data_IF_106134238828
#
_entry.id   IF_106134238828
#
_cell.length_a   1.000
_cell.length_b   1.000
_cell.length_c   1.000
_cell.angle_alpha   90.00
_cell.angle_beta   90.00
_cell.angle_gamma   90.00
#
_symmetry.space_group_name_H-M   'P 1'
#
loop_
_entity.id
_entity.type
_entity.pdbx_description
1 polymer ?
#
# COMPACT_ATOMS: atom_id res chain seq x y z
N UNK A 1 21.35 1.68 -19.89
CA UNK A 1 20.62 2.55 -19.00
C UNK A 1 20.40 1.17 -17.92
N UNK A 2 20.53 1.67 -16.63
CA UNK A 2 19.86 0.86 -15.67
C UNK A 2 18.58 1.06 -15.52
N UNK A 3 17.64 -0.05 -15.48
CA UNK A 3 16.94 0.11 -15.34
C UNK A 3 16.00 0.39 -13.57
N UNK A 4 15.22 1.41 -13.67
CA UNK A 4 14.75 1.61 -12.11
C UNK A 4 14.28 0.95 -11.41
N UNK A 5 14.50 0.38 -9.95
CA UNK A 5 13.42 -0.50 -9.26
C UNK A 5 12.42 0.64 -8.10
N UNK A 6 11.71 0.58 -8.40
CA UNK A 6 10.82 1.72 -8.37
C UNK A 6 9.48 0.88 -6.89
N UNK A 7 9.32 1.56 -5.96
CA UNK A 7 8.13 1.46 -4.84
C UNK A 7 7.19 2.00 -4.69
N UNK A 8 6.12 2.11 -4.86
CA UNK A 8 5.19 3.02 -4.87
C UNK A 8 4.65 2.67 -3.35
N UNK A 9 4.55 3.89 -1.96
CA UNK A 9 3.99 3.61 -1.07
C UNK A 9 2.36 4.20 -0.58
N UNK A 10 2.33 4.84 -2.08
CA UNK A 10 0.68 5.39 -2.11
C UNK A 10 0.09 4.56 -3.28
N UNK A 11 -1.69 4.37 -3.08
CA UNK A 11 -2.01 3.51 -4.38
C UNK A 11 -2.51 3.89 -5.27
N UNK A 12 -2.64 5.62 -5.34
CA UNK A 12 -2.79 6.53 -6.58
C UNK A 12 -1.74 6.62 -7.06
N UNK A 13 -0.23 6.66 -6.60
CA UNK A 13 0.85 6.96 -7.40
C UNK A 13 1.12 5.31 -8.15
N UNK A 14 0.93 4.35 -7.44
CA UNK A 14 1.38 3.03 -8.10
C UNK A 14 0.49 2.98 -9.29
N UNK A 15 -0.71 3.51 -9.39
CA UNK A 15 -1.85 4.00 -10.38
C UNK A 15 -1.51 4.93 -12.04
N UNK A 16 -0.41 5.80 -11.47
CA UNK A 16 -0.29 6.60 -11.99
C UNK A 16 1.14 6.65 -12.97
N UNK A 17 2.32 5.61 -12.06
CA UNK A 17 3.03 4.69 -12.57
C UNK A 17 2.79 4.21 -13.37
N UNK A 18 1.96 3.14 -13.33
CA UNK A 18 1.35 2.20 -14.84
C UNK A 18 1.10 3.00 -15.73
N UNK A 19 -0.14 4.14 -15.34
CA UNK A 19 -0.25 4.93 -16.28
C UNK A 19 0.66 5.69 -17.45
N UNK A 20 1.66 5.61 -17.30
CA UNK A 20 3.06 6.17 -17.72
C UNK A 20 3.72 5.28 -18.41
N UNK A 21 3.32 4.23 -18.03
CA UNK A 21 4.41 2.98 -18.48
C UNK A 21 5.75 2.77 -17.60
N UNK A 22 5.81 2.98 -16.66
CA UNK A 22 6.75 2.63 -14.98
C UNK A 22 6.37 1.00 -14.55
N UNK A 23 5.20 0.67 -15.09
CA UNK A 23 4.95 -0.42 -14.18
C UNK A 23 6.01 -1.97 -14.22
N UNK A 24 6.97 -2.11 -15.33
CA UNK A 24 8.15 -3.03 -15.36
C UNK A 24 8.64 -2.69 -14.10
N UNK A 25 9.12 -1.29 -14.04
CA UNK A 25 10.11 -1.36 -12.47
C UNK A 25 10.05 -1.13 -11.75
N UNK A 26 8.55 -1.28 -11.62
CA UNK A 26 8.21 -1.39 -10.13
C UNK A 26 8.44 -3.02 -9.37
N UNK A 27 8.64 -2.80 -7.89
CA UNK A 27 9.07 -3.92 -7.10
C UNK A 27 8.74 -4.15 -6.13
N UNK A 28 7.83 -3.20 -5.18
CA UNK A 28 7.37 -2.87 -4.38
C UNK A 28 5.67 -2.04 -4.50
N UNK A 29 4.85 -2.37 -3.46
CA UNK A 29 3.51 -1.26 -3.25
C UNK A 29 2.92 -0.95 -2.26
N UNK A 30 2.41 -0.45 -1.72
CA UNK A 30 1.32 -0.45 -0.44
C UNK A 30 0.04 -1.04 -0.23
N UNK A 31 -0.22 -1.05 0.60
CA UNK A 31 -1.47 -1.92 0.53
C UNK A 31 -2.29 -0.72 1.55
N UNK A 32 -3.78 -0.76 1.14
CA UNK A 32 -4.68 0.03 1.89
C UNK A 32 -5.60 -0.98 2.81
N UNK A 33 -5.47 -2.03 2.75
CA UNK A 33 -6.42 -2.92 3.10
C UNK A 33 -6.52 -3.50 4.86
N UNK A 34 -6.77 -3.15 5.64
CA UNK A 34 -6.49 -3.38 7.43
C UNK A 34 -6.90 -4.89 7.70
N UNK A 35 -6.43 -5.47 8.73
CA UNK A 35 -6.83 -6.51 9.49
C UNK A 35 -8.41 -6.66 9.68
N UNK A 36 -9.28 -7.33 8.52
CA UNK A 36 -10.40 -7.60 8.99
C UNK A 36 -11.25 -7.27 7.93
N UNK A 37 -10.62 -7.51 6.82
CA UNK A 37 -11.38 -7.39 5.05
C UNK A 37 -11.67 -8.88 5.47
N UNK A 38 -13.12 -8.97 5.24
CA UNK A 38 -13.62 -10.75 5.58
C UNK A 38 -13.91 -10.68 4.47
N UNK A 39 -13.29 -12.00 4.90
CA UNK A 39 -13.11 -12.76 3.18
C UNK A 39 -14.65 -13.22 3.39
N UNK A 40 -15.67 -12.53 2.62
CA UNK A 40 -16.71 -12.42 1.79
C UNK A 40 -16.50 -13.30 0.62
N UNK A 41 -17.26 -14.01 0.60
CA UNK A 41 -17.24 -14.98 -1.08
C UNK A 41 -16.83 -14.31 -1.95
N UNK A 42 -15.02 -15.12 -1.86
CA UNK A 42 -14.54 -15.42 -3.04
C UNK A 42 -13.86 -14.14 -4.01
N UNK A 43 -14.30 -13.39 -3.64
CA UNK A 43 -13.75 -11.77 -4.81
C UNK A 43 -12.88 -10.83 -3.47
N UNK A 44 -12.18 -11.37 -3.61
CA UNK A 44 -10.91 -10.47 -3.04
C UNK A 44 -10.71 -9.41 -3.88
N UNK A 45 -11.86 -7.86 -3.83
CA UNK A 45 -11.27 -7.11 -4.95
C UNK A 45 -11.27 -6.06 -3.80
N UNK A 46 -10.65 -5.54 -3.50
CA UNK A 46 -10.54 -4.32 -2.69
C UNK A 46 -9.88 -3.28 -4.15
N UNK A 47 -10.66 -2.40 -4.22
CA UNK A 47 -11.00 -1.20 -5.09
C UNK A 47 -8.99 -0.79 -5.41
N UNK A 48 -8.69 -0.25 -4.55
CA UNK A 48 -7.47 -0.07 -4.13
C UNK A 48 -5.69 -0.48 -4.54
N UNK A 49 -6.04 -1.47 -5.27
CA UNK A 49 -4.92 -2.09 -5.87
C UNK A 49 -5.01 -2.48 -7.78
N UNK A 50 -5.53 -1.05 -8.09
CA UNK A 50 -5.28 -0.94 -9.84
C UNK A 50 -4.08 -0.68 -10.10
N UNK A 51 -3.63 -1.25 -11.33
CA UNK A 51 -4.13 -2.19 -11.82
C UNK A 51 -3.83 -3.63 -11.44
N UNK A 52 -4.74 -4.97 -11.65
CA UNK A 52 -4.63 -5.80 -11.10
C UNK A 52 -3.40 -6.69 -11.71
N UNK A 53 -2.54 -6.29 -12.91
CA UNK A 53 -1.12 -6.27 -12.69
C UNK A 53 0.34 -6.64 -12.21
N UNK A 54 -0.59 -5.05 -11.25
CA UNK A 54 0.59 -5.26 -10.39
C UNK A 54 0.41 -6.04 -9.28
N UNK A 55 -0.82 -6.67 -8.22
CA UNK A 55 -1.06 -7.52 -7.75
C UNK A 55 0.21 -8.95 -7.14
N UNK A 56 0.91 -9.02 -8.33
CA UNK A 56 2.03 -10.37 -8.21
C UNK A 56 3.27 -9.31 -7.13
N UNK A 57 3.41 -8.03 -7.24
CA UNK A 57 4.43 -6.82 -6.28
C UNK A 57 4.02 -7.36 -5.00
N UNK A 58 5.23 -7.11 -3.79
CA UNK A 58 4.56 -7.56 -2.71
C UNK A 58 4.64 -6.41 -2.04
N UNK A 59 3.19 -6.51 -1.02
CA UNK A 59 2.87 -5.64 -0.15
C UNK A 59 3.75 -5.30 0.95
N UNK A 60 4.08 -3.54 1.14
CA UNK A 60 5.00 -2.90 2.11
C UNK A 60 4.69 -2.08 3.32
N UNK A 61 2.92 -1.90 3.36
CA UNK A 61 2.35 -1.37 4.16
C UNK A 61 1.24 -2.17 5.16
N UNK A 62 1.13 -1.85 5.93
CA UNK A 62 -0.06 -2.36 7.10
C UNK A 62 -0.86 -1.49 7.59
N UNK A 63 -1.93 -1.14 7.66
CA UNK A 63 -2.88 -0.30 8.24
C UNK A 63 -3.04 -1.04 10.02
N UNK A 64 -2.75 -0.08 10.69
CA UNK A 64 -2.77 -0.02 12.33
C UNK A 64 -4.15 -0.26 12.55
N UNK A 65 -4.83 0.49 12.07
CA UNK A 65 -6.18 0.75 11.91
C UNK A 65 -7.37 -1.22 12.19
N UNK A 66 -8.02 -0.95 12.96
CA UNK A 66 -8.80 -2.36 12.73
C UNK A 66 -9.94 -2.24 12.03
N UNK A 67 -10.61 -2.75 11.27
CA UNK A 67 -11.80 -2.33 10.25
C UNK A 67 -13.18 -2.83 10.83
N UNK A 68 -13.68 -2.00 11.48
CA UNK A 68 -14.97 -2.61 12.53
C UNK A 68 -16.04 -1.83 11.85
N UNK A 69 -16.14 -0.73 12.83
CA UNK A 69 -17.09 0.28 12.23
C UNK A 69 -16.43 1.49 11.66
N UNK A 70 -17.65 2.16 10.30
CA UNK A 70 -16.95 3.37 10.07
C UNK A 70 -16.31 4.22 11.08
N UNK A 71 -17.39 4.76 12.33
CA UNK A 71 -17.19 5.55 13.03
C UNK A 71 -16.46 4.90 13.88
N UNK A 72 -15.75 3.78 14.46
CA UNK A 72 -14.66 3.24 14.65
C UNK A 72 -13.33 3.33 13.97
N UNK A 73 -13.59 3.06 12.85
CA UNK A 73 -12.30 3.52 12.22
C UNK A 73 -11.77 5.07 12.29
N UNK A 74 -12.79 6.24 11.96
CA UNK A 74 -12.81 7.47 11.99
C UNK A 74 -12.26 7.79 13.33
N UNK A 75 -12.44 6.71 14.59
CA UNK A 75 -12.18 7.31 16.13
C UNK A 75 -10.64 7.00 15.97
N UNK A 76 -10.12 6.02 15.48
CA UNK A 76 -9.04 5.02 15.71
C UNK A 76 -8.06 6.11 14.78
N UNK A 77 -8.08 6.26 13.83
CA UNK A 77 -7.36 7.21 12.86
C UNK A 77 -6.98 8.52 13.52
N UNK A 78 -8.58 9.36 14.00
CA UNK A 78 -8.33 10.73 14.57
C UNK A 78 -7.57 10.65 15.97
N UNK A 79 -7.50 9.61 16.73
CA UNK A 79 -6.83 9.20 17.74
C UNK A 79 -5.04 8.80 17.17
N UNK A 80 -4.90 8.36 16.62
CA UNK A 80 -3.71 7.98 15.75
C UNK A 80 -2.91 8.92 15.31
N UNK A 81 -3.63 10.11 14.43
CA UNK A 81 -3.19 11.17 14.22
C UNK A 81 -2.74 12.41 15.26
N UNK A 82 -3.75 12.62 15.85
CA UNK A 82 -3.83 13.70 17.45
C UNK A 82 -2.72 13.59 18.14
N UNK A 83 -2.29 12.33 18.28
CA UNK A 83 -1.08 11.69 18.65
C UNK A 83 0.21 11.62 18.05
N UNK A 84 0.38 11.86 16.75
CA UNK A 84 1.72 11.98 16.05
C UNK A 84 1.86 10.74 15.40
N UNK A 85 1.06 9.69 15.17
CA UNK A 85 1.51 8.45 15.33
C UNK A 85 0.91 7.97 13.83
N UNK A 86 2.12 7.20 13.18
CA UNK A 86 1.63 6.92 11.97
C UNK A 86 0.59 5.65 11.60
N UNK A 87 -0.11 6.12 10.57
CA UNK A 87 -1.57 5.23 10.50
C UNK A 87 -0.83 3.69 10.10
N UNK A 88 0.34 3.84 9.26
CA UNK A 88 0.85 2.40 9.02
C UNK A 88 2.05 1.72 9.52
N UNK A 89 1.80 0.37 10.00
CA UNK A 89 2.98 0.01 9.53
C UNK A 89 4.07 -0.09 8.33
N UNK A 90 5.41 -0.30 8.04
CA UNK A 90 6.17 -0.52 6.77
C UNK A 90 7.48 -1.35 7.29
N UNK A 91 7.10 -2.40 6.13
CA UNK A 91 8.15 -3.86 6.05
C UNK A 91 9.06 -2.95 5.83
N UNK A 92 10.25 -2.77 6.72
CA UNK A 92 11.22 -1.89 6.20
C UNK A 92 12.48 -2.68 5.70
N UNK A 93 12.59 -4.05 6.32
CA UNK A 93 13.23 -5.44 5.98
C UNK A 93 12.96 -5.70 4.68
N UNK A 94 11.92 -5.92 3.90
CA UNK A 94 11.44 -6.13 2.79
C UNK A 94 12.11 -5.21 2.02
N UNK A 95 11.62 -3.51 2.24
CA UNK A 95 12.08 -2.83 1.66
C UNK A 95 13.42 -2.24 0.91
N UNK A 96 14.25 -3.00 2.04
CA UNK A 96 15.93 -2.99 2.22
C UNK A 96 15.98 -3.76 1.20
N UNK A 97 15.33 -5.06 1.30
CA UNK A 97 15.55 -6.23 0.37
C UNK A 97 15.28 -6.07 -1.19
N UNK A 98 14.46 -5.32 -1.57
CA UNK A 98 13.91 -5.12 -2.61
C UNK A 98 14.70 -4.05 -3.32
N UNK A 99 15.93 -3.22 -2.72
CA UNK A 99 16.69 -2.14 -3.13
C UNK A 99 16.52 -1.19 -4.18
N UNK A 100 15.61 -0.36 -3.92
CA UNK A 100 14.61 0.55 -4.61
C UNK A 100 16.06 1.46 -4.92
N UNK A 101 15.27 2.35 -6.18
CA UNK A 101 16.38 3.19 -6.64
C UNK A 101 15.26 4.10 -6.14
N UNK A 102 14.10 4.27 -6.78
CA UNK A 102 13.35 5.75 -6.31
C UNK A 102 12.48 4.76 -5.22
N UNK A 103 11.37 5.66 -4.60
CA UNK A 103 10.56 5.40 -3.43
C UNK A 103 9.76 6.75 -3.80
N UNK A 104 8.29 6.35 -3.99
CA UNK A 104 7.39 7.47 -4.66
C UNK A 104 6.92 7.30 -2.80
N UNK A 105 6.05 8.23 -2.63
CA UNK A 105 5.04 9.06 -0.98
C UNK A 105 4.89 10.02 -0.80
N UNK A 106 3.98 10.23 -0.02
CA UNK A 106 3.27 11.96 0.13
C UNK A 106 3.34 12.31 1.30
#
# INVERSE_FOLDING_TARGET
MTMERIISLLPSAAEIICLVGGQPEMVGRSHEVGPGSVKLNSQKSTTDDFPSTIHHLPILTEAKTKFTTAADVDRQVSEALSSGNSLYNLDVDQLRGLQPSVIVTQ
#
